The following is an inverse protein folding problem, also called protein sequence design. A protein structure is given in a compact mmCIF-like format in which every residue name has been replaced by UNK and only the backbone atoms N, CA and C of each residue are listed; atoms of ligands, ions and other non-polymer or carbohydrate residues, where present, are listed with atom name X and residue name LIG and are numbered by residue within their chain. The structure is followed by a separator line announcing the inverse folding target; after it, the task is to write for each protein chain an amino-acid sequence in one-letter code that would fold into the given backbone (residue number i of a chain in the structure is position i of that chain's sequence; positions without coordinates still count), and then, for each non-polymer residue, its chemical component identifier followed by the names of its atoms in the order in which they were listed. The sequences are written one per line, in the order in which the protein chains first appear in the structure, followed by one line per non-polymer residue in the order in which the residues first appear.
data_IF_716295683280
#
_entry.id   IF_716295683280
#
_cell.length_a   1.000
_cell.length_b   1.000
_cell.length_c   1.000
_cell.angle_alpha   90.00
_cell.angle_beta   90.00
_cell.angle_gamma   90.00
#
_symmetry.space_group_name_H-M   'P 1'
#
loop_
_entity.id
_entity.type
_entity.pdbx_description
1 polymer ?
#
# COMPACT_ATOMS: atom_id res chain seq x y z
N UNK A 1 24.35 -15.19 -0.37
CA UNK A 1 23.22 -16.14 -0.25
C UNK A 1 22.73 -16.94 0.48
N UNK A 2 23.81 -18.11 1.20
CA UNK A 2 24.40 -18.79 2.62
C UNK A 2 24.41 -17.61 3.64
N UNK A 3 25.63 -16.37 3.77
CA UNK A 3 24.98 -15.57 4.40
C UNK A 3 24.08 -14.75 5.05
N UNK A 4 22.84 -14.81 3.90
CA UNK A 4 21.73 -14.20 3.78
C UNK A 4 20.96 -14.79 4.69
N UNK A 5 20.87 -16.44 4.29
CA UNK A 5 19.97 -17.32 5.10
C UNK A 5 20.11 -17.30 6.73
N UNK A 6 21.77 -17.07 6.75
CA UNK A 6 22.34 -17.62 8.08
C UNK A 6 21.96 -16.01 9.17
N UNK A 7 22.40 -14.62 7.93
CA UNK A 7 21.74 -13.65 9.06
C UNK A 7 20.34 -13.51 9.31
N UNK A 8 19.09 -14.03 8.46
CA UNK A 8 17.63 -14.61 8.60
C UNK A 8 17.57 -15.03 10.26
N UNK A 9 18.26 -15.76 9.91
CA UNK A 9 18.02 -16.99 10.96
C UNK A 9 18.62 -16.06 12.56
N UNK A 10 19.66 -15.51 12.33
CA UNK A 10 20.24 -14.77 13.23
C UNK A 10 19.08 -13.29 14.08
N UNK A 11 18.71 -13.08 12.87
CA UNK A 11 17.58 -12.06 13.38
C UNK A 11 16.23 -13.03 14.10
N UNK A 12 15.78 -14.05 13.43
CA UNK A 12 14.80 -14.60 13.94
C UNK A 12 15.15 -15.19 15.51
N UNK A 13 15.90 -15.39 15.80
CA UNK A 13 16.47 -15.98 17.38
C UNK A 13 16.79 -14.67 18.19
N UNK A 14 16.94 -13.63 17.57
CA UNK A 14 16.98 -12.43 18.67
C UNK A 14 15.76 -11.40 19.31
N UNK A 15 14.48 -12.05 18.67
CA UNK A 15 13.32 -12.19 19.36
C UNK A 15 12.59 -13.04 20.12
N UNK A 16 13.16 -13.78 20.22
CA UNK A 16 12.18 -14.63 21.03
C UNK A 16 12.21 -14.21 22.75
N UNK A 17 10.61 -13.53 22.73
CA UNK A 17 10.73 -13.28 24.27
C UNK A 17 10.62 -14.20 25.18
N UNK A 18 10.78 -14.11 26.15
CA UNK A 18 11.35 -14.64 27.47
C UNK A 18 9.62 -15.18 28.02
N UNK A 19 9.56 -16.48 27.54
CA UNK A 19 8.20 -16.98 27.87
C UNK A 19 8.57 -17.90 29.17
N UNK A 20 8.36 -17.56 30.98
CA UNK A 20 8.09 -18.03 31.60
C UNK A 20 7.07 -19.43 31.62
N UNK A 21 7.58 -20.18 31.80
CA UNK A 21 6.91 -21.81 31.84
C UNK A 21 6.36 -21.95 32.94
N UNK A 22 5.04 -21.86 33.15
CA UNK A 22 4.52 -22.39 34.36
C UNK A 22 3.14 -23.68 34.00
N UNK A 23 2.98 -24.54 34.24
CA UNK A 23 2.11 -25.69 33.96
C UNK A 23 0.86 -25.58 34.70
N UNK A 24 -0.35 -25.73 33.65
CA UNK A 24 -1.81 -26.65 34.00
C UNK A 24 -2.57 -26.52 32.85
N UNK A 25 -2.93 -27.17 32.21
CA UNK A 25 -4.29 -28.16 31.44
C UNK A 25 -4.88 -28.92 32.30
N UNK A 26 -6.32 -28.95 32.61
CA UNK A 26 -6.69 -29.98 31.58
C UNK A 26 -7.68 -29.56 30.50
N UNK A 27 -7.95 -31.08 29.41
CA UNK A 27 -8.43 -31.26 28.60
C UNK A 27 -10.42 -30.73 28.59
N UNK A 28 -10.64 -30.26 27.95
CA UNK A 28 -12.05 -30.87 27.29
C UNK A 28 -12.38 -30.16 25.99
N UNK A 29 -12.97 -31.61 25.27
CA UNK A 29 -13.38 -30.98 23.66
C UNK A 29 -14.84 -30.75 23.46
N UNK A 30 -15.09 -30.09 23.16
CA UNK A 30 -16.07 -29.60 22.21
C UNK A 30 -16.71 -28.58 21.62
N UNK A 31 -16.81 -28.34 20.19
CA UNK A 31 -18.02 -27.40 19.50
C UNK A 31 -17.46 -25.76 19.03
N UNK A 32 -17.05 -25.88 17.98
CA UNK A 32 -17.57 -24.51 17.21
C UNK A 32 -18.61 -24.18 17.18
N UNK A 33 -18.79 -22.55 17.79
CA UNK A 33 -19.32 -21.76 16.82
C UNK A 33 -18.67 -20.47 16.27
N UNK A 34 -19.29 -20.12 14.88
CA UNK A 34 -19.12 -19.14 13.89
C UNK A 34 -19.89 -18.04 14.74
N UNK A 35 -18.63 -17.49 15.22
CA UNK A 35 -19.03 -15.79 15.62
C UNK A 35 -17.54 -14.86 15.94
N UNK A 36 -18.41 -13.44 15.32
CA UNK A 36 -17.79 -12.18 15.14
C UNK A 36 -16.98 -11.83 15.75
N UNK A 37 -15.92 -11.73 15.96
CA UNK A 37 -14.59 -11.12 16.70
C UNK A 37 -14.75 -9.39 16.50
N UNK A 38 -15.74 -9.22 17.10
CA UNK A 38 -15.70 -7.40 17.38
C UNK A 38 -14.38 -7.47 18.55
N UNK A 39 -13.21 -6.88 17.93
CA UNK A 39 -12.06 -6.58 19.51
C UNK A 39 -12.71 -5.00 20.03
N UNK A 40 -13.00 -5.72 21.63
CA UNK A 40 -13.41 -4.44 22.39
C UNK A 40 -12.73 -3.29 21.98
N UNK A 41 -12.90 -2.40 21.72
CA UNK A 41 -12.48 -0.62 21.65
C UNK A 41 -12.59 -0.42 23.20
N UNK A 42 -11.21 -0.32 23.88
CA UNK A 42 -11.28 1.13 24.52
C UNK A 42 -11.80 2.71 23.97
N UNK A 43 -13.09 2.95 23.72
CA UNK A 43 -13.48 3.97 22.82
C UNK A 43 -13.47 4.64 24.16
N UNK A 44 -13.60 6.17 23.98
CA UNK A 44 -14.10 7.42 24.53
C UNK A 44 -15.68 7.13 23.89
N UNK A 45 -16.27 7.57 25.19
CA UNK A 45 -17.61 6.87 24.81
C UNK A 45 -18.20 8.58 23.92
N UNK A 46 -18.50 8.53 22.57
CA UNK A 46 -18.79 9.53 21.77
C UNK A 46 -18.16 9.45 20.57
N UNK A 47 -16.67 9.24 20.55
CA UNK A 47 -15.82 9.22 19.23
C UNK A 47 -15.81 8.25 18.14
N UNK A 48 -16.36 8.47 17.09
CA UNK A 48 -16.57 7.91 16.06
C UNK A 48 -15.08 7.30 15.11
N UNK A 49 -14.91 5.72 15.54
CA UNK A 49 -13.75 5.35 14.40
C UNK A 49 -13.04 6.10 13.33
N UNK A 50 -13.98 5.94 12.48
CA UNK A 50 -13.41 6.97 10.93
C UNK A 50 -15.14 8.18 11.05
N UNK A 51 -14.88 9.08 10.03
CA UNK A 51 -15.75 9.96 9.34
C UNK A 51 -15.86 9.86 7.61
N UNK A 52 -16.67 9.24 7.49
CA UNK A 52 -17.10 9.10 6.25
C UNK A 52 -17.51 9.87 5.47
N UNK A 53 -16.82 10.69 4.25
CA UNK A 53 -17.14 11.35 3.01
C UNK A 53 -18.87 11.05 2.75
N UNK A 54 -19.41 11.55 2.71
CA UNK A 54 -20.70 11.61 1.80
C UNK A 54 -21.09 12.39 0.77
N UNK A 55 -20.98 12.22 -0.12
CA UNK A 55 -20.76 13.32 -1.23
C UNK A 55 -22.23 13.05 -1.68
N UNK A 56 -22.93 14.18 -2.31
CA UNK A 56 -24.11 14.02 -3.15
C UNK A 56 -23.79 13.38 -4.26
N UNK A 57 -24.94 12.96 -4.92
CA UNK A 57 -25.46 12.32 -6.84
C UNK A 57 -23.73 11.32 -7.35
N UNK A 58 -23.47 11.88 -8.46
CA UNK A 58 -22.55 11.31 -9.14
C UNK A 58 -20.88 10.38 -8.68
N UNK A 59 -20.34 11.88 -7.66
CA UNK A 59 -19.64 11.79 -7.03
C UNK A 59 -19.23 10.59 -5.96
N UNK A 60 -20.40 10.18 -5.48
CA UNK A 60 -20.94 8.51 -4.40
C UNK A 60 -19.92 7.39 -5.62
N UNK A 61 -20.50 7.52 -7.20
CA UNK A 61 -19.65 6.97 -7.59
C UNK A 61 -17.99 6.28 -7.15
N UNK A 62 -17.42 7.64 -7.63
CA UNK A 62 -15.74 7.65 -7.81
C UNK A 62 -15.14 7.27 -6.39
N UNK A 63 -15.84 7.22 -5.24
CA UNK A 63 -15.62 6.78 -3.77
C UNK A 63 -14.44 5.09 -3.85
N UNK A 64 -15.11 4.16 -4.98
CA UNK A 64 -14.58 3.37 -5.17
C UNK A 64 -13.11 2.96 -5.46
N UNK A 65 -12.74 4.44 -5.81
CA UNK A 65 -11.70 4.10 -6.91
C UNK A 65 -10.06 4.78 -5.61
N UNK A 66 -10.41 4.13 -4.54
CA UNK A 66 -9.65 4.11 -3.53
C UNK A 66 -8.32 2.85 -4.10
N UNK A 67 -6.78 3.42 -3.35
CA UNK A 67 -6.01 2.07 -4.07
C UNK A 67 -5.67 1.45 -2.64
N UNK A 68 -5.37 0.13 -2.51
CA UNK A 68 -5.28 -0.55 -1.84
C UNK A 68 -4.50 0.16 -0.24
N UNK A 69 -3.29 0.91 -0.50
CA UNK A 69 -2.37 1.04 0.27
C UNK A 69 -2.20 2.52 0.09
N UNK A 70 -2.22 3.01 1.20
CA UNK A 70 -1.65 4.80 1.75
C UNK A 70 -0.88 4.83 2.55
N UNK A 71 0.17 5.93 2.23
CA UNK A 71 1.28 5.96 2.73
C UNK A 71 1.20 7.38 3.49
N UNK A 72 1.45 8.16 5.12
CA UNK A 72 1.29 8.94 5.62
C UNK A 72 2.85 9.63 6.22
N UNK A 73 3.06 10.62 6.49
CA UNK A 73 4.47 10.89 6.96
C UNK A 73 3.89 11.92 7.92
N UNK A 74 4.71 11.71 9.27
CA UNK A 74 4.24 12.65 10.43
C UNK A 74 5.62 12.61 11.01
N UNK A 75 5.49 13.43 12.31
CA UNK A 75 6.52 14.08 13.00
C UNK A 75 5.42 14.81 14.47
N UNK A 76 6.19 14.99 15.32
CA UNK A 76 5.78 16.01 16.53
C UNK A 76 4.92 17.67 16.18
N UNK A 77 5.83 17.74 15.07
CA UNK A 77 5.12 19.14 14.40
C UNK A 77 4.24 19.25 13.39
N UNK A 78 3.47 17.69 12.97
CA UNK A 78 2.89 17.57 12.06
C UNK A 78 1.15 18.00 12.69
N UNK A 79 0.26 18.70 11.93
CA UNK A 79 -1.02 19.08 12.40
C UNK A 79 -1.91 17.85 12.97
N UNK A 80 -2.79 17.95 14.03
CA UNK A 80 -3.74 17.23 14.36
C UNK A 80 -2.84 16.27 15.36
N UNK A 81 -3.43 15.22 15.94
CA UNK A 81 -3.09 14.06 16.75
C UNK A 81 -2.56 12.89 15.32
N UNK A 82 -1.12 12.34 15.70
CA UNK A 82 -0.96 11.42 14.67
C UNK A 82 -0.62 10.44 16.05
N UNK A 83 -0.78 8.95 15.87
CA UNK A 83 -0.31 8.39 16.74
C UNK A 83 0.04 6.54 16.13
N UNK A 84 0.37 5.85 16.59
CA UNK A 84 0.34 4.36 16.11
C UNK A 84 -1.17 3.47 15.46
N UNK A 85 -2.04 4.52 16.69
CA UNK A 85 -3.59 3.92 16.67
C UNK A 85 -4.73 4.54 16.19
N UNK A 86 -4.56 5.97 16.22
CA UNK A 86 -5.18 7.08 15.38
C UNK A 86 -4.45 8.04 14.54
N UNK A 87 -4.80 8.77 13.76
CA UNK A 87 -5.29 9.58 13.17
C UNK A 87 -6.27 10.51 13.36
N UNK A 88 -6.12 12.46 14.07
CA UNK A 88 -7.18 13.07 14.37
C UNK A 88 -6.49 14.35 13.12
N UNK A 89 -7.77 14.63 12.61
CA UNK A 89 -7.51 16.46 11.93
C UNK A 89 -7.26 17.26 13.11
N UNK A 90 -7.07 18.78 12.70
CA UNK A 90 -7.33 19.37 13.64
C UNK A 90 -8.78 20.33 13.86
N UNK A 91 -9.73 19.56 13.81
CA UNK A 91 -11.18 19.84 13.97
C UNK A 91 -11.55 18.61 14.42
N UNK A 92 -10.83 17.20 14.94
CA UNK A 92 -11.25 16.17 15.83
C UNK A 92 -10.87 16.60 16.91
N UNK A 93 -9.37 17.25 16.88
CA UNK A 93 -9.04 17.24 18.20
C UNK A 93 -10.45 18.36 19.07
N UNK A 94 -10.90 19.21 18.26
CA UNK A 94 -12.24 20.15 19.59
C UNK A 94 -13.42 18.84 19.28
N UNK A 95 -13.02 17.95 18.89
CA UNK A 95 -14.61 16.85 18.60
C UNK A 95 -15.60 17.27 17.46
N UNK A 96 -15.20 17.91 16.61
CA UNK A 96 -15.69 18.69 15.05
C UNK A 96 -15.65 17.24 14.62
N UNK A 97 -16.61 16.16 13.88
CA UNK A 97 -17.06 15.37 13.10
C UNK A 97 -18.10 15.75 12.04
N UNK A 98 -18.43 16.56 11.80
CA UNK A 98 -19.33 16.97 10.67
C UNK A 98 -18.63 16.91 9.36
N UNK A 99 -19.48 15.99 8.65
CA UNK A 99 -18.77 15.46 7.05
C UNK A 99 -18.45 17.23 6.19
N UNK A 100 -17.73 17.52 5.51
CA UNK A 100 -17.21 18.28 4.86
C UNK A 100 -18.43 18.92 4.00
N UNK A 101 -19.34 17.58 2.93
CA UNK A 101 -20.32 17.81 2.26
C UNK A 101 -21.19 18.57 2.99
N UNK A 102 -21.30 18.36 4.80
CA UNK A 102 -22.81 18.92 5.19
C UNK A 102 -22.22 20.91 5.61
N UNK A 103 -21.47 20.98 5.31
CA UNK A 103 -20.58 22.17 5.92
C UNK A 103 -21.03 23.55 4.75
N UNK A 104 -20.30 24.53 5.10
CA UNK A 104 -20.85 25.63 4.21
C UNK A 104 -19.83 25.83 3.03
N UNK A 105 -20.26 25.49 1.73
CA UNK A 105 -19.09 25.06 0.28
C UNK A 105 -18.30 25.66 -0.03
N UNK A 106 -18.61 27.12 1.11
CA UNK A 106 -17.19 28.20 0.25
C UNK A 106 -16.03 28.24 1.59
N UNK A 107 -16.51 27.58 2.55
CA UNK A 107 -16.10 27.53 4.34
C UNK A 107 -14.66 26.47 3.39
N UNK A 108 -15.57 25.23 3.00
CA UNK A 108 -14.65 24.22 2.98
C UNK A 108 -13.53 24.40 1.42
N UNK A 109 -13.93 25.13 0.83
CA UNK A 109 -13.32 25.10 -0.59
C UNK A 109 -12.03 25.89 0.15
N UNK A 110 -12.15 27.08 1.16
CA UNK A 110 -10.94 27.91 1.61
C UNK A 110 -10.14 26.96 2.49
N UNK A 111 -10.56 25.88 3.22
CA UNK A 111 -10.12 25.08 4.01
C UNK A 111 -9.12 24.22 3.25
N UNK A 112 -10.00 23.72 2.24
CA UNK A 112 -9.35 22.40 1.28
C UNK A 112 -7.95 22.91 0.23
N UNK A 113 -8.15 24.71 0.08
CA UNK A 113 -6.97 25.24 -0.54
C UNK A 113 -5.63 25.06 0.77
N UNK A 114 -6.15 26.02 1.73
CA UNK A 114 -5.09 25.77 2.84
C UNK A 114 -4.29 24.44 3.06
N UNK A 115 -5.12 23.51 3.30
CA UNK A 115 -5.03 22.28 3.53
C UNK A 115 -3.85 21.82 2.59
N UNK A 116 -4.07 21.53 0.98
CA UNK A 116 -3.15 21.39 0.01
C UNK A 116 -2.24 22.51 0.16
N UNK A 117 -1.79 23.59 0.41
CA UNK A 117 -0.75 24.32 0.33
C UNK A 117 -0.06 24.23 1.49
N UNK A 118 -0.75 23.36 2.62
CA UNK A 118 0.10 23.81 3.87
C UNK A 118 0.48 25.17 4.78
N UNK A 119 -1.02 25.84 4.54
CA UNK A 119 -1.12 26.99 4.94
C UNK A 119 -2.00 27.11 6.38
N UNK A 120 -2.02 28.08 7.24
CA UNK A 120 -2.39 28.47 8.33
C UNK A 120 -3.85 27.83 8.38
N UNK A 121 -4.79 27.88 9.27
CA UNK A 121 -5.89 26.95 8.93
C UNK A 121 -6.56 28.54 9.25
N UNK A 122 -7.84 28.85 8.42
CA UNK A 122 -8.27 30.26 8.96
C UNK A 122 -9.75 29.25 9.36
N UNK A 123 -10.31 28.45 8.88
CA UNK A 123 -11.49 27.90 9.45
C UNK A 123 -11.80 26.32 10.09
N UNK A 124 -10.45 25.88 10.85
CA UNK A 124 -10.08 25.22 11.01
C UNK A 124 -9.84 23.89 9.91
N UNK A 125 -9.47 22.74 10.25
CA UNK A 125 -8.74 21.67 9.48
C UNK A 125 -9.78 19.99 9.69
N UNK A 126 -10.91 19.83 9.00
CA UNK A 126 -11.26 18.56 8.72
C UNK A 126 -10.41 17.35 8.26
N UNK A 127 -9.06 17.80 7.72
CA UNK A 127 -8.30 16.91 6.26
C UNK A 127 -7.31 16.01 7.20
N UNK A 128 -6.86 15.27 6.77
CA UNK A 128 -5.79 13.69 6.84
C UNK A 128 -5.44 13.76 5.43
N UNK A 129 -3.94 14.66 5.27
CA UNK A 129 -3.24 13.72 3.80
C UNK A 129 -2.97 12.60 3.98
N UNK A 130 -2.88 11.85 3.05
CA UNK A 130 -2.27 10.60 2.67
C UNK A 130 -1.53 10.74 0.86
N UNK A 131 -1.23 9.72 0.73
CA UNK A 131 -0.55 9.77 -0.60
C UNK A 131 -0.44 7.79 -0.85
N UNK A 132 -0.73 7.65 -2.52
CA UNK A 132 -0.03 6.33 -2.99
C UNK A 132 1.29 6.20 -3.20
N UNK A 133 2.03 7.11 -2.92
CA UNK A 133 3.70 6.99 -3.70
C UNK A 133 4.29 6.87 -2.45
N UNK A 134 4.93 5.88 -2.52
CA UNK A 134 5.98 5.78 -1.45
C UNK A 134 7.29 6.84 -1.68
N UNK A 135 6.97 7.39 -3.13
CA UNK A 135 8.58 8.00 -3.35
C UNK A 135 8.56 9.59 -2.63
N UNK A 136 7.24 9.55 -2.87
CA UNK A 136 6.35 10.83 -2.33
C UNK A 136 6.54 11.11 -1.17
N UNK A 137 6.01 10.17 -0.28
CA UNK A 137 6.21 10.31 1.05
C UNK A 137 7.53 10.21 1.34
N UNK A 138 8.57 9.24 1.28
CA UNK A 138 10.39 9.25 1.51
C UNK A 138 10.33 11.12 1.28
N UNK A 139 10.03 11.24 0.08
CA UNK A 139 11.19 13.08 -0.42
C UNK A 139 10.24 14.05 0.59
N UNK A 140 9.31 13.55 1.51
CA UNK A 140 8.45 14.72 2.36
C UNK A 140 9.15 14.06 3.78
N UNK A 141 9.37 13.29 4.15
CA UNK A 141 10.08 12.91 5.52
C UNK A 141 11.04 13.73 5.45
N UNK A 142 12.10 13.47 4.11
CA UNK A 142 13.06 14.49 4.17
C UNK A 142 12.68 16.12 3.96
N UNK A 143 11.78 16.27 3.67
CA UNK A 143 11.46 17.95 3.77
C UNK A 143 11.28 17.91 4.99
N UNK A 144 10.74 16.94 5.61
CA UNK A 144 10.24 17.71 7.07
C UNK A 144 11.71 17.60 8.05
N UNK A 145 12.75 16.55 8.01
CA UNK A 145 13.69 16.76 8.50
C UNK A 145 14.29 18.02 8.34
N UNK A 146 14.14 18.61 7.27
CA UNK A 146 15.39 19.68 7.01
C UNK A 146 14.30 21.39 7.31
N UNK A 147 12.61 21.25 7.43
CA UNK A 147 12.12 22.23 7.52
C UNK A 147 12.16 22.54 9.26
N UNK A 148 12.17 21.33 9.72
CA UNK A 148 11.59 21.37 11.18
C UNK A 148 12.64 20.45 11.98
N UNK A 149 14.11 20.77 11.15
CA UNK A 149 15.42 20.27 11.86
C UNK A 149 14.82 18.89 13.09
N UNK A 150 13.54 17.91 12.77
CA UNK A 150 13.57 17.24 13.39
C UNK A 150 14.36 16.00 13.35
N UNK A 151 15.11 14.61 14.19
CA UNK A 151 15.63 13.85 13.98
C UNK A 151 14.69 12.53 12.95
N UNK A 152 15.64 12.05 11.73
CA UNK A 152 14.84 11.29 11.04
C UNK A 152 14.15 10.18 11.93
N UNK A 153 14.64 9.47 13.20
CA UNK A 153 14.37 8.89 14.03
C UNK A 153 12.79 9.27 14.56
N UNK A 154 12.29 10.33 14.67
CA UNK A 154 11.59 11.28 15.08
C UNK A 154 10.00 11.43 14.30
N UNK A 155 10.45 11.08 12.64
CA UNK A 155 9.92 10.86 11.97
C UNK A 155 9.37 9.90 11.20
N UNK A 156 8.24 9.71 11.42
CA UNK A 156 6.98 8.43 10.70
C UNK A 156 6.42 8.49 9.80
N UNK A 157 7.08 6.72 8.80
CA UNK A 157 6.03 6.43 7.96
C UNK A 157 5.23 5.44 8.28
N UNK A 158 3.94 6.08 7.94
CA UNK A 158 2.65 5.10 8.19
C UNK A 158 2.11 4.46 6.72
N UNK A 159 1.96 3.23 6.80
CA UNK A 159 1.03 2.61 5.58
C UNK A 159 -0.30 2.04 6.16
N UNK A 160 -1.09 2.13 5.45
CA UNK A 160 -2.28 1.54 5.76
C UNK A 160 -2.81 0.79 4.72
N UNK A 161 -4.22 -0.21 5.11
CA UNK A 161 -4.56 -0.67 4.07
C UNK A 161 -6.06 -0.69 3.27
N UNK A 162 -6.83 0.38 2.83
CA UNK A 162 -7.74 1.05 2.65
C UNK A 162 -9.18 0.08 2.76
N UNK A 163 -8.47 -1.48 2.12
CA UNK A 163 -9.70 -2.57 2.63
C UNK A 163 -10.08 -3.07 3.71
N UNK A 164 -9.58 -2.39 5.15
CA UNK A 164 -9.99 -2.86 6.21
C UNK A 164 -10.73 -1.53 6.85
N UNK A 165 -10.97 -0.70 6.36
CA UNK A 165 -11.97 0.14 6.44
C UNK A 165 -13.13 0.57 5.93
N UNK A 166 -14.28 1.06 6.60
CA UNK A 166 -15.67 1.41 5.96
C UNK A 166 -15.19 2.52 4.25
N UNK A 167 -16.04 1.72 3.66
CA UNK A 167 -16.21 2.56 2.66
C UNK A 167 -16.51 4.52 2.71
N UNK A 168 -15.87 5.08 1.40
CA UNK A 168 -15.95 6.66 1.49
C UNK A 168 -15.02 7.11 2.85
N UNK A 169 -13.98 6.57 3.42
CA UNK A 169 -13.15 7.01 4.65
C UNK A 169 -12.00 8.10 3.76
N UNK A 170 -11.41 7.65 2.65
CA UNK A 170 -10.88 8.22 1.48
C UNK A 170 -11.08 8.95 0.70
N UNK A 171 -10.91 10.14 0.19
CA UNK A 171 -11.54 10.42 -1.43
C UNK A 171 -9.87 11.27 -2.40
N UNK A 172 -9.98 11.11 -2.83
CA UNK A 172 -9.01 11.87 -3.49
C UNK A 172 -8.90 13.48 -3.64
N UNK A 173 -7.87 14.14 -3.61
CA UNK A 173 -7.52 15.18 -3.61
C UNK A 173 -8.48 16.09 -4.89
N UNK A 174 -7.85 15.41 -5.90
CA UNK A 174 -8.43 15.63 -7.29
C UNK A 174 -10.01 16.04 -7.51
N UNK A 175 -10.80 15.52 -7.08
CA UNK A 175 -12.23 14.93 -6.80
C UNK A 175 -12.46 15.88 -5.80
N UNK A 176 -12.24 16.22 -4.78
CA UNK A 176 -12.21 17.36 -4.08
C UNK A 176 -12.16 18.67 -4.59
N UNK A 177 -11.16 18.94 -5.16
CA UNK A 177 -11.16 19.92 -6.17
C UNK A 177 -11.65 20.19 -7.34
N UNK A 178 -11.73 19.39 -7.94
CA UNK A 178 -13.07 19.52 -8.76
C UNK A 178 -14.59 20.07 -8.15
N UNK A 179 -15.48 19.46 -7.28
CA UNK A 179 -16.39 19.90 -6.51
C UNK A 179 -16.16 21.35 -5.14
N UNK A 180 -15.46 21.52 -5.46
CA UNK A 180 -14.94 22.64 -4.71
C UNK A 180 -14.74 24.15 -5.12
N UNK A 181 -13.96 24.06 -6.52
CA UNK A 181 -12.95 24.81 -6.96
C UNK A 181 -13.30 26.09 -7.40
N UNK A 182 -15.12 26.16 -8.06
CA UNK A 182 -15.71 27.46 -8.33
C UNK A 182 -16.53 27.92 -7.16
N UNK A 183 -16.29 27.35 -5.98
CA UNK A 183 -17.12 27.89 -4.71
C UNK A 183 -16.73 28.91 -3.95
N UNK A 184 -16.25 29.83 -4.71
CA UNK A 184 -15.01 31.27 -4.03
C UNK A 184 -14.60 32.05 -4.69
N UNK A 185 -15.67 33.45 -4.97
CA UNK A 185 -15.33 34.14 -6.03
C UNK A 185 -13.85 34.54 -6.32
N UNK A 186 -13.78 34.28 -7.94
CA UNK A 186 -12.49 34.77 -8.48
C UNK A 186 -11.62 36.00 -7.85
N UNK A 187 -12.42 37.08 -7.38
CA UNK A 187 -11.36 38.27 -6.94
C UNK A 187 -11.20 38.09 -5.13
N UNK A 188 -11.93 37.00 -4.77
CA UNK A 188 -11.26 36.94 -3.05
C UNK A 188 -10.02 36.81 -2.77
N UNK A 189 -9.89 37.91 -1.83
CA UNK A 189 -8.89 38.01 -1.53
C UNK A 189 -7.83 36.59 -0.58
N UNK A 190 -7.19 35.85 -0.95
CA UNK A 190 -6.13 34.86 -0.03
C UNK A 190 -5.26 35.68 0.19
N UNK A 191 -4.46 34.83 1.57
CA UNK A 191 -2.95 34.90 1.76
C UNK A 191 -1.92 33.80 1.48
N UNK A 192 -1.57 33.96 0.36
CA UNK A 192 0.00 32.15 0.88
C UNK A 192 1.15 32.98 1.09
N UNK A 193 1.57 32.58 1.91
CA UNK A 193 3.15 32.79 1.97
C UNK A 193 3.43 34.80 2.74
N UNK A 194 2.51 34.89 3.14
CA UNK A 194 2.56 36.17 3.42
C UNK A 194 2.30 37.31 2.65
N UNK A 195 1.68 36.76 0.83
CA UNK A 195 1.52 37.79 -0.09
C UNK A 195 -0.55 37.54 -0.48
N UNK A 196 -0.84 38.56 -0.90
CA UNK A 196 -2.51 38.13 -0.96
C UNK A 196 -2.10 37.87 -2.69
N UNK A 197 -3.51 37.40 -2.98
CA UNK A 197 -3.56 37.08 -4.34
C UNK A 197 -5.22 36.89 -4.73
N UNK A 198 -5.53 37.04 -5.53
CA UNK A 198 -6.81 36.84 -5.75
C UNK A 198 -6.88 34.91 -5.95
N UNK A 199 -8.16 34.72 -5.47
CA UNK A 199 -8.64 33.16 -5.89
C UNK A 199 -8.91 32.53 -7.08
N UNK A 200 -8.44 33.12 -7.99
CA UNK A 200 -8.44 32.50 -9.54
C UNK A 200 -6.90 32.14 -9.78
N UNK A 201 -5.74 33.05 -9.52
CA UNK A 201 -4.61 33.01 -9.26
C UNK A 201 -4.13 32.05 -8.21
N UNK A 202 -4.76 31.58 -7.23
CA UNK A 202 -3.65 30.57 -6.08
C UNK A 202 -4.75 29.76 -5.35
N UNK A 203 -6.64 29.61 -5.98
CA UNK A 203 -7.47 28.76 -5.09
C UNK A 203 -7.23 27.82 -6.02
N UNK A 204 -8.64 26.55 -5.80
CA UNK A 204 -8.60 25.21 -5.74
C UNK A 204 -7.66 25.05 -7.87
N UNK A 205 -8.80 26.05 -8.51
CA UNK A 205 -8.45 25.70 -10.19
C UNK A 205 -7.05 26.03 -10.26
N UNK A 206 -5.91 26.47 -9.61
CA UNK A 206 -4.62 26.87 -9.86
C UNK A 206 -4.11 25.88 -9.37
N UNK A 207 -4.48 25.11 -7.94
CA UNK A 207 -4.00 23.64 -7.69
C UNK A 207 -4.51 22.63 -8.80
N UNK A 208 -5.39 22.31 -9.59
CA UNK A 208 -6.25 21.49 -10.61
C UNK A 208 -5.06 21.71 -11.96
N UNK A 209 -4.80 23.14 -11.93
CA UNK A 209 -4.27 23.64 -12.82
C UNK A 209 -2.23 22.95 -12.56
N UNK A 210 -1.98 23.12 -12.33
CA UNK A 210 -0.84 22.33 -11.34
C UNK A 210 -0.58 20.95 -11.60
N UNK A 211 -1.74 20.18 -11.00
CA UNK A 211 -1.94 18.73 -11.36
C UNK A 211 -1.52 18.38 -12.29
N UNK A 212 -1.72 18.63 -13.48
CA UNK A 212 -2.31 18.41 -15.09
C UNK A 212 -0.85 19.51 -15.75
N UNK A 213 -0.36 20.23 -15.63
CA UNK A 213 0.74 20.99 -16.16
C UNK A 213 2.20 20.60 -16.28
N UNK A 214 2.36 20.05 -17.18
CA UNK A 214 3.83 19.35 -17.45
C UNK A 214 4.78 20.74 -16.93
N UNK A 215 5.97 20.18 -16.34
CA UNK A 215 6.76 20.83 -15.28
C UNK A 215 7.80 21.46 -16.41
N UNK A 216 8.23 22.71 -16.31
CA UNK A 216 8.73 23.40 -17.43
C UNK A 216 10.24 22.85 -17.47
N UNK A 217 11.03 21.81 -16.83
CA UNK A 217 12.34 21.36 -16.78
C UNK A 217 12.14 19.60 -17.03
N UNK A 218 10.96 19.41 -16.45
CA UNK A 218 10.85 18.13 -16.38
C UNK A 218 9.67 17.48 -17.41
N UNK A 219 9.53 16.17 -17.30
CA UNK A 219 8.49 15.43 -18.19
C UNK A 219 7.28 15.41 -17.22
N UNK A 220 7.48 15.26 -15.86
CA UNK A 220 6.22 15.35 -14.70
C UNK A 220 5.25 16.54 -14.43
N UNK A 221 4.41 15.87 -13.58
CA UNK A 221 3.52 17.15 -13.47
C UNK A 221 3.63 17.13 -12.12
N UNK A 222 2.76 18.25 -11.43
CA UNK A 222 3.03 18.52 -9.80
C UNK A 222 1.78 17.83 -9.27
N UNK A 223 1.68 16.18 -9.23
CA UNK A 223 0.76 15.62 -9.20
C UNK A 223 1.22 14.18 -8.10
N UNK A 224 0.95 14.02 -6.80
CA UNK A 224 1.39 13.16 -5.69
C UNK A 224 0.35 12.12 -5.52
N UNK A 225 -0.71 11.96 -5.57
CA UNK A 225 -1.11 10.57 -5.71
C UNK A 225 -2.13 11.01 -4.01
N UNK A 226 -2.62 12.55 -3.62
CA UNK A 226 -3.19 12.53 -2.99
C UNK A 226 -4.16 11.74 -2.35
N UNK A 227 -4.95 11.46 -1.40
CA UNK A 227 -6.09 11.28 -0.93
C UNK A 227 -6.04 12.08 0.58
N UNK A 228 -7.41 12.49 1.11
CA UNK A 228 -7.83 12.65 2.24
C UNK A 228 -8.65 11.78 3.08
N UNK A 229 -8.67 11.47 4.11
CA UNK A 229 -9.67 11.42 5.29
C UNK A 229 -9.87 12.50 5.87
N UNK A 230 -11.11 12.46 7.08
CA UNK A 230 -11.69 13.41 7.50
C UNK A 230 -11.49 13.05 8.71
N UNK A 231 -11.74 14.36 9.78
CA UNK A 231 -11.78 14.06 11.43
C UNK A 231 -11.22 13.15 12.09
N UNK A 232 -11.42 12.13 12.21
CA UNK A 232 -10.52 11.18 13.12
C UNK A 232 -10.49 9.58 11.52
N UNK A 233 -9.35 8.88 11.88
CA UNK A 233 -9.24 7.40 11.34
C UNK A 233 -8.51 6.78 12.39
N UNK A 234 -8.98 5.92 13.06
CA UNK A 234 -8.67 4.74 13.79
C UNK A 234 -7.85 3.86 12.74
N UNK A 235 -6.09 3.60 13.08
CA UNK A 235 -5.37 2.66 12.55
C UNK A 235 -4.79 1.76 13.34
N UNK A 236 -5.55 1.49 14.43
CA UNK A 236 -4.87 0.40 15.71
C UNK A 236 -5.26 -1.13 14.51
N UNK A 237 -4.33 -1.91 14.20
CA UNK A 237 -3.99 -3.17 13.54
C UNK A 237 -4.69 -3.15 12.38
N UNK A 238 -4.71 -1.70 10.97
CA UNK A 238 -4.72 -1.41 10.21
C UNK A 238 -3.86 -0.62 9.90
N UNK A 239 -2.42 -1.11 10.31
CA UNK A 239 -1.35 -0.07 9.58
C UNK A 239 -0.18 -0.84 10.03
N UNK A 240 1.09 -0.39 9.27
CA UNK A 240 2.34 -0.47 10.20
C UNK A 240 3.11 1.33 9.96
N UNK A 241 3.63 1.55 11.18
CA UNK A 241 4.33 2.32 11.53
C UNK A 241 5.67 2.09 11.43
N UNK A 242 6.48 2.75 11.05
CA UNK A 242 8.27 2.86 11.07
C UNK A 242 8.86 4.06 11.40
N UNK A 243 9.97 4.41 12.08
CA UNK A 243 10.89 5.61 11.70
C UNK A 243 11.11 5.26 10.65
N UNK A 244 11.30 6.66 9.95
CA UNK A 244 12.02 7.02 8.84
C UNK A 244 13.90 6.69 8.80
N UNK A 245 14.55 6.98 10.03
CA UNK A 245 15.76 6.70 10.14
C UNK A 245 16.03 4.92 9.52
N UNK A 246 14.65 3.83 9.93
CA UNK A 246 14.72 2.51 9.51
C UNK A 246 14.73 2.42 7.97
N UNK A 247 14.12 3.61 7.58
CA UNK A 247 14.23 3.43 5.71
C UNK A 247 15.27 3.80 5.34
N UNK A 248 15.70 4.90 6.15
CA UNK A 248 16.24 5.64 4.87
C UNK A 248 18.19 5.61 5.47
N UNK A 249 18.42 5.10 6.26
CA UNK A 249 19.51 4.94 6.94
C UNK A 249 19.92 3.46 6.56
N UNK A 250 19.07 2.64 6.71
CA UNK A 250 19.40 1.00 6.26
C UNK A 250 19.57 0.31 5.16
N UNK A 251 19.32 1.45 4.28
CA UNK A 251 19.77 0.85 2.94
C UNK A 251 18.85 1.93 1.89
N UNK A 252 17.86 3.12 2.26
CA UNK A 252 17.52 3.74 0.63
C UNK A 252 18.44 4.04 0.15
N UNK A 253 19.83 4.64 1.13
CA UNK A 253 21.13 5.57 0.35
C UNK A 253 21.49 4.80 -0.15
N UNK A 254 21.86 3.40 0.05
CA UNK A 254 22.33 2.58 -1.18
C UNK A 254 22.28 2.24 -2.68
N UNK A 255 20.34 1.81 -2.07
CA UNK A 255 19.60 1.71 -3.22
C UNK A 255 19.04 2.98 -4.25
N UNK A 256 19.07 4.17 -3.59
CA UNK A 256 18.79 5.68 -4.52
C UNK A 256 19.40 6.51 -3.31
N UNK A 257 21.11 6.71 -4.03
CA UNK A 257 21.71 7.25 -3.31
C UNK A 257 21.40 8.90 -3.69
N UNK A 258 20.07 9.22 -4.75
CA UNK A 258 20.00 10.61 -4.86
C UNK A 258 19.28 10.72 -3.61
N UNK A 259 18.38 10.12 -2.67
CA UNK A 259 17.90 10.59 -1.47
C UNK A 259 19.22 11.09 -0.89
N UNK A 260 20.44 10.30 -0.91
CA UNK A 260 21.41 11.12 0.09
C UNK A 260 21.65 13.16 -0.09
N UNK A 261 21.93 13.17 -1.60
CA UNK A 261 21.46 13.90 -2.36
C UNK A 261 20.90 15.13 -1.71
N UNK A 262 19.30 14.75 -1.71
CA UNK A 262 18.45 15.78 -1.19
C UNK A 262 18.65 16.12 0.09
N UNK A 263 18.81 15.23 0.86
CA UNK A 263 19.35 15.53 2.27
C UNK A 263 20.19 16.54 2.47
N UNK A 264 21.34 16.15 1.60
CA UNK A 264 22.46 17.11 1.93
C UNK A 264 22.59 18.81 1.08
N UNK A 265 21.43 18.67 0.54
CA UNK A 265 21.12 20.05 -0.75
C UNK A 265 20.81 20.87 0.29
N UNK A 266 20.71 22.07 0.41
CA UNK A 266 20.21 23.50 0.81
C UNK A 266 18.80 23.44 0.29
N UNK A 267 17.95 23.20 -0.60
CA UNK A 267 17.03 23.14 -1.48
C UNK A 267 16.35 22.86 -0.81
N UNK A 268 14.73 23.58 -0.53
CA UNK A 268 13.53 23.30 0.69
C UNK A 268 12.50 22.81 -0.67
N UNK A 269 12.53 22.77 -1.91
CA UNK A 269 11.50 22.45 -3.04
C UNK A 269 11.57 21.05 -3.41
N UNK A 270 10.49 20.59 -2.06
CA UNK A 270 10.58 18.70 -2.63
C UNK A 270 9.83 18.51 -3.66
N UNK A 271 8.60 19.33 -4.12
CA UNK A 271 7.76 18.98 -4.92
C UNK A 271 8.54 19.08 -6.39
N UNK A 272 9.37 19.93 -6.28
CA UNK A 272 10.33 19.36 -8.24
C UNK A 272 11.28 18.61 -7.68
N UNK A 273 12.04 18.01 -6.70
CA UNK A 273 12.62 16.73 -6.25
C UNK A 273 12.10 15.35 -6.62
N UNK A 274 10.70 15.76 -6.27
CA UNK A 274 9.42 14.37 -6.49
C UNK A 274 9.63 14.24 -8.37
N UNK A 275 9.49 15.13 -8.95
CA UNK A 275 9.43 15.09 -10.33
C UNK A 275 10.46 14.97 -11.36
N UNK A 276 11.57 15.56 -10.36
CA UNK A 276 13.00 15.24 -11.20
C UNK A 276 13.48 13.85 -10.58
N UNK A 277 12.61 12.94 -9.92
CA UNK A 277 12.86 11.63 -9.04
C UNK A 277 12.20 10.64 -9.84
N UNK A 278 11.42 11.34 -10.57
CA UNK A 278 10.60 10.54 -11.32
C UNK A 278 10.72 10.57 -13.51
N UNK A 279 11.95 11.47 -13.47
CA UNK A 279 12.56 11.76 -14.82
C UNK A 279 12.68 10.41 -15.46
N UNK A 280 13.45 9.42 -14.94
CA UNK A 280 14.17 8.21 -15.45
C UNK A 280 12.98 7.31 -15.75
N UNK A 281 11.52 7.90 -15.12
CA UNK A 281 10.74 6.85 -15.87
C UNK A 281 10.04 6.92 -16.91
N UNK A 282 10.00 8.28 -17.27
CA UNK A 282 9.95 8.99 -18.90
C UNK A 282 10.99 8.67 -19.93
N UNK A 283 12.32 8.37 -19.61
CA UNK A 283 13.28 8.00 -20.89
C UNK A 283 13.63 6.58 -20.87
N UNK A 284 12.63 5.87 -20.65
CA UNK A 284 12.45 4.67 -21.37
C UNK A 284 13.39 3.42 -21.23
N UNK A 285 14.43 3.51 -20.75
CA UNK A 285 15.77 2.70 -20.05
C UNK A 285 15.22 2.27 -18.86
N UNK A 286 14.45 1.21 -18.74
CA UNK A 286 13.97 -0.18 -17.74
C UNK A 286 15.40 -0.63 -17.38
N UNK A 287 15.38 -0.98 -15.96
CA UNK A 287 16.83 -1.75 -16.27
C UNK A 287 16.52 -3.17 -15.73
N UNK A 288 17.32 -4.20 -15.16
CA UNK A 288 16.84 -5.14 -14.85
C UNK A 288 17.61 -5.23 -13.25
N UNK A 289 16.41 -5.43 -12.39
CA UNK A 289 16.61 -5.56 -10.96
C UNK A 289 18.19 -6.50 -10.74
N UNK A 290 19.30 -5.24 -10.19
CA UNK A 290 20.38 -6.23 -9.48
C UNK A 290 20.55 -7.00 -8.21
N UNK A 291 20.64 -7.72 -7.83
CA UNK A 291 21.15 -8.55 -6.92
C UNK A 291 21.09 -7.72 -5.88
N UNK A 292 22.13 -6.47 -5.75
CA UNK A 292 21.97 -5.60 -4.70
C UNK A 292 21.30 -4.53 -4.18
N UNK A 293 20.05 -4.70 -5.33
CA UNK A 293 19.13 -3.63 -5.15
C UNK A 293 17.73 -4.56 -4.72
N UNK A 294 17.54 -5.53 -5.25
CA UNK A 294 16.88 -6.89 -4.03
C UNK A 294 17.03 -6.61 -2.77
N UNK A 295 18.41 -6.73 -2.53
CA UNK A 295 19.33 -7.05 -1.34
C UNK A 295 18.69 -5.91 -0.18
N UNK A 296 19.24 -4.97 -0.43
CA UNK A 296 18.79 -3.29 0.31
C UNK A 296 17.56 -2.72 0.07
N UNK A 297 16.61 -3.68 -0.73
CA UNK A 297 15.13 -3.42 -0.70
C UNK A 297 14.63 -4.37 0.14
N UNK A 298 14.95 -5.52 0.30
CA UNK A 298 14.79 -6.60 1.15
C UNK A 298 14.85 -6.08 2.80
N UNK A 299 16.36 -5.42 3.46
CA UNK A 299 16.44 -4.83 4.21
C UNK A 299 15.51 -3.87 4.65
N UNK A 300 15.39 -3.07 3.70
CA UNK A 300 14.19 -2.09 4.21
C UNK A 300 12.79 -2.52 4.45
N UNK A 301 12.18 -3.64 3.19
CA UNK A 301 10.83 -4.44 3.80
C UNK A 301 10.40 -4.87 5.10
N UNK A 302 12.14 -5.57 5.41
CA UNK A 302 11.83 -6.47 6.84
C UNK A 302 11.88 -5.05 8.31
N UNK A 303 11.98 -3.97 8.05
CA UNK A 303 11.38 -2.89 9.13
C UNK A 303 10.40 -3.28 9.64
N UNK A 304 9.47 -3.46 8.22
CA UNK A 304 8.01 -3.60 8.31
C UNK A 304 7.49 -4.84 9.03
N UNK A 305 6.06 -5.15 9.35
CA UNK A 305 5.57 -5.99 10.12
C UNK A 305 5.61 -7.38 8.84
N UNK A 306 5.45 -9.16 9.13
CA UNK A 306 5.12 -9.53 7.80
C UNK A 306 4.22 -9.45 7.06
N UNK A 307 2.95 -9.15 7.29
CA UNK A 307 1.79 -8.75 6.67
C UNK A 307 1.92 -7.59 5.52
N UNK A 308 2.92 -6.40 6.32
CA UNK A 308 3.51 -5.22 5.08
C UNK A 308 4.62 -5.53 4.16
N UNK A 309 5.46 -6.63 4.57
CA UNK A 309 6.73 -7.07 4.03
C UNK A 309 6.67 -7.14 2.24
N UNK A 310 5.49 -7.67 1.92
CA UNK A 310 5.45 -7.91 -0.01
C UNK A 310 4.84 -6.42 -0.69
N UNK A 311 4.06 -5.37 0.04
CA UNK A 311 3.85 -4.53 -0.14
C UNK A 311 4.87 -3.46 0.24
N UNK A 312 5.30 -3.07 0.49
CA UNK A 312 6.93 -2.47 0.91
C UNK A 312 7.84 -2.91 0.27
N UNK A 313 8.34 -3.82 -0.14
CA UNK A 313 9.11 -4.75 -1.12
C UNK A 313 8.54 -4.22 -2.61
N UNK A 314 7.50 -4.28 -2.86
CA UNK A 314 6.90 -3.83 -4.09
C UNK A 314 7.14 -2.71 -4.67
N UNK A 315 6.86 -1.57 -3.99
CA UNK A 315 6.60 0.02 -3.18
C UNK A 315 8.40 -0.04 -3.37
N UNK A 316 9.66 -0.37 -2.96
CA UNK A 316 10.95 -0.13 -2.92
C UNK A 316 11.47 -0.13 -3.79
N UNK A 317 11.06 -1.37 -5.07
CA UNK A 317 11.51 -2.02 -6.03
C UNK A 317 10.80 -0.79 -6.94
N UNK A 318 10.09 -1.02 -6.59
CA UNK A 318 9.20 0.39 -8.13
C UNK A 318 9.42 1.97 -7.73
N UNK A 319 10.65 2.13 -6.74
CA UNK A 319 11.02 3.79 -6.77
C UNK A 319 11.73 4.31 -7.70
N UNK A 320 12.26 3.25 -8.98
CA UNK A 320 12.96 3.49 -9.76
C UNK A 320 12.71 2.18 -11.32
N UNK A 321 13.14 2.88 -12.31
CA UNK A 321 12.42 1.94 -13.49
C UNK A 321 12.81 0.73 -13.64
N UNK A 322 12.44 -0.47 -13.48
CA UNK A 322 12.61 -1.79 -13.30
C UNK A 322 11.87 -2.64 -14.35
N UNK A 323 12.60 -3.51 -14.56
CA UNK A 323 11.54 -4.67 -14.85
C UNK A 323 10.92 -5.50 -13.74
N UNK A 324 9.78 -5.34 -13.59
CA UNK A 324 8.65 -5.86 -13.06
C UNK A 324 8.46 -7.38 -13.00
N UNK A 325 8.65 -8.42 -14.53
CA UNK A 325 8.39 -9.64 -14.27
C UNK A 325 9.75 -10.50 -15.11
N UNK A 326 10.63 -9.47 -13.91
CA UNK A 326 11.90 -10.91 -13.98
C UNK A 326 11.75 -12.02 -12.82
N UNK A 327 11.12 -13.07 -13.34
CA UNK A 327 11.09 -14.49 -12.72
C UNK A 327 11.97 -14.97 -12.06
N UNK A 328 13.82 -14.52 -12.41
CA UNK A 328 14.42 -15.01 -11.49
C UNK A 328 14.30 -14.21 -10.12
N UNK A 329 14.09 -12.54 -10.01
CA UNK A 329 13.85 -11.97 -9.24
C UNK A 329 12.56 -12.00 -7.91
N UNK A 330 11.06 -12.58 -8.86
CA UNK A 330 10.45 -13.19 -8.08
C UNK A 330 10.76 -14.74 -7.34
N UNK A 331 11.39 -15.32 -8.40
CA UNK A 331 11.82 -16.52 -7.49
C UNK A 331 12.43 -16.34 -6.29
N UNK A 332 13.79 -15.35 -6.52
CA UNK A 332 14.74 -15.05 -5.09
C UNK A 332 13.66 -15.01 -3.96
N UNK A 333 12.80 -14.26 -4.23
CA UNK A 333 11.69 -13.00 -3.62
C UNK A 333 11.19 -14.68 -2.63
N UNK A 334 10.61 -15.31 -3.42
CA UNK A 334 9.60 -16.26 -2.65
C UNK A 334 10.53 -17.49 -2.14
N UNK A 335 11.94 -17.58 -2.31
CA UNK A 335 12.79 -18.23 -1.25
C UNK A 335 12.47 -17.76 0.31
N UNK A 336 13.10 -16.20 0.25
CA UNK A 336 12.93 -15.83 1.31
C UNK A 336 11.74 -15.43 1.81
N UNK A 337 10.16 -15.64 1.32
CA UNK A 337 9.14 -14.99 1.76
C UNK A 337 8.68 -16.09 2.92
N UNK A 338 8.26 -16.94 3.96
CA UNK A 338 7.34 -18.18 4.68
C UNK A 338 6.58 -17.93 3.82
N UNK A 339 5.84 -19.55 3.64
CA UNK A 339 4.69 -19.99 2.51
C UNK A 339 3.25 -19.32 3.55
N UNK A 340 3.75 -19.00 5.05
CA UNK A 340 2.70 -18.78 5.88
C UNK A 340 2.06 -17.54 5.47
N UNK A 341 2.93 -16.63 4.78
CA UNK A 341 2.97 -15.03 5.01
C UNK A 341 1.66 -14.63 3.41
N UNK A 342 1.69 -16.28 2.83
CA UNK A 342 1.33 -16.18 1.69
C UNK A 342 -0.57 -15.80 1.58
N UNK A 343 -0.79 -16.40 2.51
CA UNK A 343 -2.20 -16.68 2.87
C UNK A 343 -2.94 -14.88 2.98
N UNK A 344 -1.79 -14.07 3.17
CA UNK A 344 -2.37 -12.59 3.25
C UNK A 344 -2.32 -11.89 1.87
N UNK A 345 -1.54 -12.35 0.89
CA UNK A 345 -1.47 -12.07 -0.23
C UNK A 345 -2.92 -11.47 -0.89
N UNK A 346 -3.58 -10.11 -1.07
CA UNK A 346 -4.18 -10.13 -1.93
C UNK A 346 -4.83 -10.61 -3.50
N UNK A 347 -5.57 -11.31 -3.49
CA UNK A 347 -5.74 -12.08 -5.04
C UNK A 347 -6.24 -10.71 -6.18
N UNK A 348 -6.77 -9.58 -5.63
CA UNK A 348 -6.61 -7.98 -6.35
C UNK A 348 -6.37 -7.00 -5.67
N UNK A 349 -5.15 -6.54 -6.01
CA UNK A 349 -4.98 -5.08 -5.31
C UNK A 349 -5.32 -4.18 -6.44
N UNK A 350 -6.23 -3.29 -5.34
CA UNK A 350 -6.69 -2.21 -6.26
C UNK A 350 -5.33 -0.75 -6.66
N UNK A 351 -4.98 -0.67 -7.46
CA UNK A 351 -3.93 0.03 -7.98
C UNK A 351 -4.46 1.58 -8.69
N UNK A 352 -4.50 2.40 -8.00
CA UNK A 352 -5.01 3.88 -8.81
C UNK A 352 -4.02 4.73 -9.21
N UNK A 353 -3.79 4.50 -10.72
CA UNK A 353 -2.33 5.13 -10.83
C UNK A 353 -2.49 5.67 -12.39
N UNK A 354 -2.07 7.03 -13.05
CA UNK A 354 -1.67 7.03 -14.02
C UNK A 354 -0.29 7.12 -14.36
N UNK A 355 0.16 7.96 -15.49
CA UNK A 355 1.33 8.14 -16.06
C UNK A 355 2.27 9.51 -15.28
N UNK A 356 0.99 9.71 -14.67
CA UNK A 356 2.08 11.09 -13.86
C UNK A 356 2.72 10.47 -12.19
N UNK A 357 1.96 9.49 -11.99
CA UNK A 357 2.58 8.75 -10.92
C UNK A 357 3.42 7.43 -11.30
N UNK A 358 4.41 7.49 -11.87
CA UNK A 358 4.99 6.24 -12.47
C UNK A 358 5.50 4.99 -11.82
N UNK A 359 6.14 6.02 -9.98
CA UNK A 359 6.29 4.47 -9.46
C UNK A 359 5.38 3.61 -8.99
N UNK A 360 4.01 3.96 -8.85
CA UNK A 360 3.02 3.94 -8.54
C UNK A 360 2.24 2.61 -9.27
N UNK A 361 2.43 3.06 -10.43
CA UNK A 361 1.86 1.77 -11.98
C UNK A 361 3.09 0.80 -11.62
N UNK A 362 4.13 1.11 -11.50
CA UNK A 362 5.29 -0.22 -11.68
C UNK A 362 5.56 -1.22 -10.33
N UNK A 363 4.79 -0.08 -9.00
CA UNK A 363 4.54 -0.93 -8.02
C UNK A 363 3.33 -2.07 -8.08
N UNK A 364 2.15 -1.57 -9.20
CA UNK A 364 1.13 -2.06 -9.48
C UNK A 364 1.45 -3.92 -10.69
N UNK A 365 2.35 -3.24 -11.24
CA UNK A 365 2.90 -4.53 -12.02
C UNK A 365 4.02 -5.97 -11.35
N UNK A 366 4.75 -5.13 -10.18
CA UNK A 366 5.32 -6.04 -8.99
C UNK A 366 4.51 -6.76 -8.58
N UNK A 367 3.34 -6.26 -7.71
CA UNK A 367 2.39 -6.71 -7.71
C UNK A 367 1.45 -7.99 -8.12
N UNK A 368 1.12 -7.56 -9.09
CA UNK A 368 0.49 -8.47 -10.13
C UNK A 368 1.92 -9.87 -10.59
N UNK A 369 3.14 -9.17 -10.79
CA UNK A 369 3.66 -10.55 -11.28
C UNK A 369 4.18 -11.25 -9.75
N UNK A 370 4.13 -10.62 -9.17
CA UNK A 370 4.01 -11.50 -7.63
C UNK A 370 2.56 -12.66 -7.66
N UNK A 371 1.73 -11.98 -7.34
CA UNK A 371 0.50 -12.59 -7.29
C UNK A 371 0.30 -13.69 -8.49
N UNK A 372 0.88 -13.50 -9.74
CA UNK A 372 0.99 -14.42 -11.10
C UNK A 372 1.56 -15.53 -10.64
N UNK A 373 3.24 -15.26 -10.78
CA UNK A 373 4.20 -16.35 -9.92
C UNK A 373 3.89 -16.84 -8.91
N UNK A 374 3.22 -16.67 -7.84
CA UNK A 374 2.48 -17.08 -6.94
C UNK A 374 1.22 -18.36 -7.35
N UNK A 375 0.37 -18.29 -8.30
CA UNK A 375 -1.00 -18.85 -8.68
C UNK A 375 -0.60 -19.64 -9.49
N UNK A 376 1.01 -19.83 -10.40
CA UNK A 376 1.19 -20.69 -10.96
C UNK A 376 2.44 -21.64 -10.43
N UNK A 377 2.86 -21.34 -9.23
CA UNK A 377 3.24 -22.27 -8.26
C UNK A 377 2.25 -23.43 -7.68
N UNK A 378 0.99 -22.80 -7.17
CA UNK A 378 0.05 -22.90 -6.35
C UNK A 378 -0.87 -24.35 -7.49
N UNK A 379 -0.40 -24.00 -8.82
CA UNK A 379 -1.08 -24.71 -9.83
C UNK A 379 -0.24 -25.80 -10.00
N UNK A 380 0.99 -25.68 -10.29
CA UNK A 380 2.04 -26.66 -10.55
C UNK A 380 2.20 -27.29 -9.59
N UNK A 381 2.03 -27.63 -8.15
CA UNK A 381 2.45 -27.93 -6.63
C UNK A 381 0.65 -28.73 -6.96
N UNK A 382 -0.48 -28.07 -7.29
CA UNK A 382 -1.81 -29.22 -7.34
C UNK A 382 -1.77 -30.44 -8.29
N UNK A 383 -1.34 -29.97 -9.45
CA UNK A 383 -1.02 -30.87 -10.16
C UNK A 383 -0.43 -32.33 -10.07
N UNK A 384 1.41 -31.91 -9.56
CA UNK A 384 1.96 -32.73 -9.48
C UNK A 384 1.32 -33.61 -8.05
N UNK A 385 0.48 -33.17 -7.03
CA UNK A 385 0.05 -33.69 -6.10
C UNK A 385 -0.88 -34.89 -6.76
N UNK A 386 -2.15 -33.80 -7.71
CA UNK A 386 -3.11 -34.94 -8.37
C UNK A 386 -2.05 -36.22 -9.19
N UNK A 387 -0.95 -36.26 -9.53
CA UNK A 387 -0.57 -36.81 -10.43
C UNK A 387 -0.04 -38.23 -9.52
N UNK A 388 0.88 -37.94 -7.88
CA UNK A 388 1.20 -38.47 -7.16
C UNK A 388 -0.03 -39.37 -7.15
N UNK A 389 -0.98 -38.94 -6.77
CA UNK A 389 -2.49 -39.18 -6.18
C UNK A 389 -2.47 -40.90 -7.08
N UNK A 390 -2.71 -39.73 -8.43
CA UNK A 390 -3.21 -41.25 -9.36
C UNK A 390 -2.42 -42.01 -9.40
N UNK A 391 -0.94 -41.99 -9.20
CA UNK A 391 0.00 -43.21 -9.50
C UNK A 391 -0.16 -44.03 -8.53
N UNK A 392 -0.25 -43.58 -7.33
CA UNK A 392 -0.64 -44.05 -5.88
C UNK A 392 -2.11 -45.40 -6.04
N UNK A 393 -3.50 -44.45 -6.89
CA UNK A 393 -3.92 -45.62 -7.36
C UNK A 393 -3.66 -46.76 -8.47
N UNK A 394 -3.40 -46.04 -9.51
CA UNK A 394 -2.73 -47.35 -10.13
C UNK A 394 -1.88 -48.48 -10.08
N UNK A 395 -1.11 -48.10 -8.61
CA UNK A 395 -0.32 -48.73 -7.88
C UNK A 395 -0.95 -49.77 -6.90
N UNK A 396 -1.88 -49.77 -6.27
CA UNK A 396 -2.88 -50.45 -5.59
C UNK A 396 -3.78 -51.40 -6.43
N UNK A 397 -4.36 -50.79 -7.61
CA UNK A 397 -5.08 -51.72 -8.35
C UNK A 397 -4.19 -52.79 -8.96
N UNK A 398 -3.03 -52.43 -9.18
CA UNK A 398 -2.18 -53.43 -10.13
C UNK A 398 -1.88 -54.32 -8.89
N UNK A 399 -1.45 -54.34 -7.53
CA UNK A 399 -1.03 -55.00 -6.51
C UNK A 399 -2.22 -55.94 -5.72
N UNK A 400 -3.36 -55.36 -5.82
CA UNK A 400 -4.56 -55.78 -5.21
C UNK A 400 -4.68 -56.92 -5.87
N UNK A 401 -4.36 -57.65 -6.86
CA UNK A 401 -4.62 -59.16 -7.43
C UNK A 401 -5.93 -59.81 -7.56
N UNK A 402 -6.81 -59.44 -6.89
CA UNK A 402 -7.80 -59.85 -6.53
C UNK A 402 -9.06 -60.21 -8.06
N UNK A 403 -9.42 -61.47 -8.37
CA UNK A 403 -10.42 -61.34 -9.49
C UNK A 403 -11.18 -60.68 -9.47
N UNK A 404 -12.12 -59.70 -7.97
CA UNK A 404 -12.68 -58.75 -8.26
C UNK A 404 -12.41 -57.50 -8.97
N UNK A 405 -10.98 -57.13 -8.86
CA UNK A 405 -10.82 -55.91 -8.65
C UNK A 405 -10.44 -55.66 -9.90
N UNK A 406 -10.71 -56.71 -11.07
CA UNK A 406 -10.68 -56.58 -12.51
C UNK A 406 -12.41 -56.66 -12.95
N UNK A 407 -13.13 -56.54 -12.13
CA UNK A 407 -14.54 -56.94 -12.49
C UNK A 407 -15.14 -55.49 -12.14
N UNK A 408 -14.65 -54.51 -11.52
CA UNK A 408 -15.26 -53.91 -10.66
C UNK A 408 -15.30 -51.91 -12.22
N UNK A 409 -13.75 -52.75 -13.00
CA UNK A 409 -13.72 -51.52 -13.74
C UNK A 409 -13.61 -52.34 -15.07
N UNK A 410 -15.05 -51.76 -15.82
CA UNK A 410 -14.77 -52.66 -17.48
C UNK A 410 -14.03 -52.84 -17.98
N UNK A 411 -13.82 -53.72 -18.84
CA UNK A 411 -12.80 -53.96 -20.09
C UNK A 411 -12.90 -53.08 -20.76
N UNK A 412 -13.12 -51.60 -20.68
CA UNK A 412 -12.14 -50.63 -21.57
C UNK A 412 -10.98 -49.66 -20.85
N UNK A 413 -10.06 -49.59 -21.58
CA UNK A 413 -9.21 -48.94 -21.04
C UNK A 413 -9.42 -48.19 -20.04
N UNK A 414 -8.03 -47.99 -18.92
CA UNK A 414 -8.28 -47.22 -18.02
C UNK A 414 -7.65 -45.78 -18.26
N UNK A 415 -7.18 -45.53 -18.96
CA UNK A 415 -6.68 -44.27 -19.47
C UNK A 415 -8.30 -43.30 -20.32
N UNK A 416 -9.48 -43.99 -20.19
CA UNK A 416 -10.63 -43.61 -20.61
C UNK A 416 -11.22 -42.89 -19.52
N UNK A 417 -10.86 -43.74 -17.95
CA UNK A 417 -11.98 -43.39 -16.94
C UNK A 417 -11.33 -42.23 -15.71
N UNK A 418 -9.48 -42.61 -15.91
CA UNK A 418 -8.31 -41.90 -15.30
C UNK A 418 -8.78 -39.94 -16.23
N UNK A 419 -9.28 -38.90 -15.28
CA UNK A 419 -9.05 -38.23 -16.34
C UNK A 419 -7.53 -38.07 -16.35
N UNK A 420 -6.72 -37.85 -17.62
CA UNK A 420 -5.53 -37.39 -17.87
C UNK A 420 -5.61 -36.05 -17.30
N UNK A 421 -4.06 -35.45 -16.93
CA UNK A 421 -4.12 -34.36 -16.28
C UNK A 421 -4.65 -33.01 -17.71
N UNK A 422 -4.01 -33.79 -18.43
CA UNK A 422 -4.49 -32.98 -19.77
C UNK A 422 -5.37 -32.63 -20.39
N UNK A 423 -6.74 -33.30 -20.42
CA UNK A 423 -7.94 -33.09 -21.22
C UNK A 423 -9.07 -32.32 -21.58
N UNK A 424 -9.92 -32.14 -20.52
CA UNK A 424 -11.12 -31.54 -20.34
C UNK A 424 -11.42 -30.40 -19.35
N UNK A 425 -10.56 -29.95 -18.36
CA UNK A 425 -11.21 -29.51 -17.47
C UNK A 425 -10.32 -28.54 -16.61
N UNK A 426 -8.87 -28.59 -17.17
CA UNK A 426 -7.79 -28.04 -17.08
C UNK A 426 -7.82 -26.76 -17.47
N UNK A 427 -7.62 -27.01 -18.84
CA UNK A 427 -6.85 -26.28 -20.23
C UNK A 427 -7.86 -25.39 -20.26
N UNK A 428 -9.50 -25.26 -20.38
CA UNK A 428 -10.26 -23.87 -20.46
C UNK A 428 -10.10 -23.30 -19.08
N UNK A 429 -9.54 -23.78 -18.22
CA UNK A 429 -9.46 -22.94 -16.61
C UNK A 429 -7.84 -22.10 -16.81
N UNK A 430 -6.78 -22.94 -17.23
CA UNK A 430 -5.64 -22.06 -17.58
C UNK A 430 -5.95 -21.22 -18.94
N UNK A 431 -7.12 -21.26 -19.88
CA UNK A 431 -7.20 -20.67 -20.84
C UNK A 431 -8.03 -19.32 -19.97
N UNK A 432 -8.84 -19.38 -19.47
CA UNK A 432 -9.61 -18.20 -18.82
C UNK A 432 -8.93 -17.04 -18.29
N UNK A 433 -7.85 -17.87 -17.66
CA UNK A 433 -6.87 -17.11 -17.08
C UNK A 433 -5.87 -16.34 -17.64
N UNK A 434 -5.79 -15.89 -19.05
CA UNK A 434 -5.13 -15.83 -19.96
C UNK A 434 -5.67 -14.34 -20.61
N UNK A 435 -6.84 -14.26 -20.02
CA UNK A 435 -7.40 -12.84 -20.25
C UNK A 435 -7.45 -11.65 -19.01
#
# INVERSE_FOLDING_TARGET
MNELITGLTELEISQQIHVGLDDDIPDDVLSRPSGNLAAASHATPGCPDEVPFRPPGNLAAKLNDTPRYLFRVFSDASAGENSSECMKSVDALDNTFTDIFARDAFTVALTLNEHLRWQPKSYGDPFISWTTSLLVAIQYAIYKHKTESAKLSTIHLCIIDTTLFPNRVFMKDLDLIEKFHDKVPDHYPIIDKGRQYDWKDRGLGNIRKMRNTQHRTYSGVYYFGEYLSQGQTNIKGRSCTVSCDKIINDGLFRFMPQFKVEIEEKTLFWANAVIKLRQPFYDMEQMAVHNTDLTDALFIAFEFNSEWFLPVLANILALSPRTARDSTIIRQIWKIFPEKLIDHLPKVTNVVANDNIPEVLLFGQFIHGFSQDYYNRSVAKLMSSMEETTDLIRRVIRESGTPGGRKALGTEDLRDYLPTVEHDYVQPLMESWKL
#
